data_IF_854955058725
#
_entry.id   IF_854955058725
#
_cell.length_a   1.000
_cell.length_b   1.000
_cell.length_c   1.000
_cell.angle_alpha   90.00
_cell.angle_beta   90.00
_cell.angle_gamma   90.00
#
_symmetry.space_group_name_H-M   'P 1'
#
loop_
_entity.id
_entity.type
_entity.pdbx_description
1 polymer ?
#
# COMPACT_ATOMS: atom_id res chain seq x y z
N UNK A 1 -5.92 18.45 -24.39
CA UNK A 1 -5.18 19.18 -23.94
C UNK A 1 -5.57 19.34 -22.10
N UNK A 2 -7.23 20.26 -21.86
CA UNK A 2 -7.52 20.03 -20.79
C UNK A 2 -7.57 19.49 -19.64
N UNK A 3 -7.59 18.40 -19.94
CA UNK A 3 -7.46 17.04 -19.10
C UNK A 3 -6.21 16.76 -18.56
N UNK A 4 -5.57 16.63 -19.71
CA UNK A 4 -3.51 16.56 -18.70
C UNK A 4 -3.49 17.88 -18.18
N UNK A 5 -3.85 18.90 -18.81
CA UNK A 5 -3.41 20.56 -17.47
C UNK A 5 -4.01 19.93 -16.08
N UNK A 6 -5.03 19.22 -16.36
CA UNK A 6 -5.79 18.49 -14.53
C UNK A 6 -5.35 17.85 -13.98
N UNK A 7 -4.62 16.69 -14.67
CA UNK A 7 -3.89 15.61 -14.13
C UNK A 7 -2.65 16.36 -13.87
N UNK A 8 -1.82 17.17 -13.92
CA UNK A 8 -0.41 17.75 -14.09
C UNK A 8 -0.81 18.61 -12.46
N UNK A 9 -1.75 19.31 -12.60
CA UNK A 9 -2.26 20.22 -11.00
C UNK A 9 -2.44 18.86 -10.39
N UNK A 10 -3.30 18.29 -10.76
CA UNK A 10 -3.98 16.98 -9.26
C UNK A 10 -2.32 16.36 -8.86
N UNK A 11 -1.67 16.02 -9.71
CA UNK A 11 -0.52 15.23 -9.28
C UNK A 11 0.34 16.32 -8.45
N UNK A 12 0.81 17.67 -8.84
CA UNK A 12 1.67 17.99 -7.93
C UNK A 12 0.71 18.51 -6.66
N UNK A 13 -0.20 18.44 -6.65
CA UNK A 13 -0.96 18.93 -5.49
C UNK A 13 -0.98 17.93 -4.62
N UNK A 14 -1.46 16.03 -4.62
CA UNK A 14 -1.20 15.63 -4.45
C UNK A 14 -0.19 14.76 -3.81
N UNK A 15 1.02 14.98 -4.39
CA UNK A 15 2.14 14.54 -4.03
C UNK A 15 2.60 15.20 -2.98
N UNK A 16 2.49 16.08 -2.40
CA UNK A 16 2.95 16.26 -1.03
C UNK A 16 2.43 15.93 0.68
N UNK A 17 0.82 16.05 0.40
CA UNK A 17 0.21 14.88 1.28
C UNK A 17 0.47 13.56 1.19
N UNK A 18 0.61 12.69 0.43
CA UNK A 18 0.88 11.66 0.38
C UNK A 18 2.28 11.22 1.31
N UNK A 19 3.37 12.45 0.29
CA UNK A 19 4.87 12.17 0.97
C UNK A 19 4.85 12.09 2.49
N UNK A 20 4.00 13.17 2.70
CA UNK A 20 3.89 13.61 4.20
C UNK A 20 3.61 12.37 5.67
N UNK A 21 2.11 11.60 4.59
CA UNK A 21 1.94 10.19 5.10
C UNK A 21 3.34 9.11 5.24
N UNK A 22 3.46 9.03 3.89
CA UNK A 22 4.41 7.86 4.17
C UNK A 22 5.74 8.09 4.91
N UNK A 23 6.25 9.56 4.70
CA UNK A 23 7.31 9.90 6.03
C UNK A 23 7.00 9.62 7.41
N UNK A 24 6.01 9.62 7.83
CA UNK A 24 5.70 9.52 8.82
C UNK A 24 5.27 7.82 9.43
N UNK A 25 4.43 7.30 8.67
CA UNK A 25 4.72 5.88 8.74
C UNK A 25 6.31 5.60 8.85
N UNK A 26 7.19 5.55 7.73
CA UNK A 26 8.72 5.43 8.59
C UNK A 26 8.74 5.80 9.23
N UNK A 27 9.39 6.87 9.73
CA UNK A 27 9.52 7.01 11.20
C UNK A 27 9.41 6.65 12.45
N UNK A 28 7.69 6.00 12.22
CA UNK A 28 7.02 5.19 13.42
C UNK A 28 7.73 3.98 13.04
N UNK A 29 7.89 3.35 12.02
CA UNK A 29 9.05 1.86 11.77
C UNK A 29 10.36 2.08 12.23
N UNK A 30 10.90 2.97 12.17
CA UNK A 30 12.41 3.18 12.13
C UNK A 30 12.70 3.80 13.96
N UNK A 31 11.08 3.90 14.68
CA UNK A 31 10.95 4.69 16.19
C UNK A 31 11.39 5.95 16.02
N UNK A 32 11.82 6.76 14.96
CA UNK A 32 12.36 7.73 15.54
C UNK A 32 10.89 8.79 15.75
N UNK A 33 10.96 10.10 16.58
CA UNK A 33 9.91 11.11 16.79
C UNK A 33 10.30 12.10 15.75
N UNK A 34 9.32 12.16 15.40
CA UNK A 34 8.98 13.19 14.18
C UNK A 34 9.35 14.76 14.86
N UNK A 35 9.15 15.09 15.99
CA UNK A 35 9.22 16.17 16.45
C UNK A 35 10.50 16.35 16.99
N UNK A 36 11.29 15.63 17.33
CA UNK A 36 12.81 15.32 18.07
C UNK A 36 13.64 15.25 16.93
N UNK A 37 13.91 15.28 15.85
CA UNK A 37 14.98 15.22 14.25
C UNK A 37 15.23 16.17 13.78
N UNK A 38 16.58 15.94 14.09
CA UNK A 38 16.74 17.43 13.37
C UNK A 38 16.77 17.57 11.91
N UNK A 39 16.73 18.46 11.47
CA UNK A 39 16.48 19.22 10.65
C UNK A 39 17.09 18.44 9.24
N UNK A 40 18.29 18.20 9.52
CA UNK A 40 19.15 17.59 8.33
C UNK A 40 19.09 15.59 7.93
N UNK A 41 18.57 15.55 8.91
CA UNK A 41 18.21 14.21 8.68
C UNK A 41 16.72 13.80 8.49
N UNK A 42 15.65 14.85 8.81
CA UNK A 42 14.54 14.83 7.85
C UNK A 42 14.78 15.17 6.42
N UNK A 43 15.22 16.07 6.43
CA UNK A 43 15.61 16.36 4.86
C UNK A 43 16.29 15.41 3.81
N UNK A 44 17.39 14.77 4.35
CA UNK A 44 18.17 13.89 3.62
C UNK A 44 17.10 12.10 3.13
N UNK A 45 16.03 12.13 4.09
CA UNK A 45 15.42 11.08 4.00
C UNK A 45 14.20 11.70 3.09
N UNK A 46 13.61 12.40 3.21
CA UNK A 46 12.37 13.13 2.42
C UNK A 46 13.10 13.40 1.01
N UNK A 47 14.60 13.76 0.63
CA UNK A 47 15.14 14.23 -0.47
C UNK A 47 15.26 12.33 -1.10
N UNK A 48 15.61 11.63 -0.06
CA UNK A 48 15.84 9.96 -0.55
C UNK A 48 14.75 10.11 -1.27
N UNK A 49 13.65 9.82 -0.46
CA UNK A 49 12.38 9.63 -0.92
C UNK A 49 11.48 9.70 -2.31
N UNK A 50 11.89 11.24 -2.31
CA UNK A 50 11.61 11.64 -3.80
C UNK A 50 12.50 11.20 -4.89
N UNK A 51 13.86 11.30 -4.33
CA UNK A 51 15.19 10.31 -5.89
C UNK A 51 14.53 9.09 -5.85
N UNK A 52 13.90 7.85 -4.86
CA UNK A 52 12.98 6.37 -5.03
C UNK A 52 11.81 6.89 -5.83
N UNK A 53 11.51 7.51 -5.67
CA UNK A 53 10.24 8.16 -5.92
C UNK A 53 10.24 8.22 -7.90
N UNK A 54 11.11 9.35 -7.93
CA UNK A 54 11.76 9.86 -9.31
C UNK A 54 12.19 8.54 -9.88
N UNK A 55 12.84 7.87 -9.64
CA UNK A 55 14.02 6.29 -10.50
C UNK A 55 12.23 5.64 -10.49
N UNK A 56 11.34 5.26 -9.88
CA UNK A 56 10.55 4.34 -9.92
C UNK A 56 9.80 4.66 -11.03
N UNK A 57 9.44 5.69 -11.51
CA UNK A 57 8.19 6.81 -12.44
C UNK A 57 9.32 6.75 -13.57
N UNK A 58 10.91 6.59 -13.56
CA UNK A 58 11.41 7.06 -14.81
C UNK A 58 11.78 5.39 -15.59
N UNK A 59 11.67 4.33 -14.73
CA UNK A 59 11.90 3.31 -14.99
C UNK A 59 10.91 2.22 -15.56
N UNK A 60 10.05 2.35 -14.76
CA UNK A 60 8.64 1.67 -15.13
C UNK A 60 7.57 2.61 -16.15
N UNK A 61 7.65 1.50 -17.37
CA UNK A 61 6.98 2.64 -18.91
C UNK A 61 5.67 2.79 -18.58
N UNK A 62 5.07 1.44 -17.67
CA UNK A 62 3.33 1.05 -17.92
C UNK A 62 2.92 1.56 -16.65
N UNK A 63 1.87 2.46 -16.64
CA UNK A 63 1.20 2.56 -15.27
C UNK A 63 0.58 1.55 -14.73
N UNK A 64 -0.04 0.94 -15.48
CA UNK A 64 -0.82 -0.09 -15.35
C UNK A 64 -0.60 -1.68 -14.31
N UNK A 65 1.53 -1.53 -14.39
CA UNK A 65 1.71 -2.33 -13.76
C UNK A 65 2.18 -2.10 -12.32
N UNK A 66 2.30 -0.32 -12.31
CA UNK A 66 2.65 -0.20 -10.46
C UNK A 66 1.09 0.10 -9.99
N UNK A 67 -0.09 -0.27 -10.52
CA UNK A 67 -1.57 0.08 -10.03
C UNK A 67 -1.84 -0.90 -9.97
N UNK A 68 -1.31 -2.39 -10.39
CA UNK A 68 -1.65 -3.59 -10.05
C UNK A 68 -0.98 -3.93 -9.23
N UNK A 69 0.39 -3.97 -8.97
CA UNK A 69 1.40 -4.49 -8.20
C UNK A 69 0.75 -3.91 -6.48
N UNK A 70 0.63 -2.43 -6.68
CA UNK A 70 0.63 -1.91 -5.10
C UNK A 70 -0.68 -2.13 -5.26
N UNK A 71 -2.00 -2.06 -6.19
CA UNK A 71 -3.24 -2.46 -5.58
C UNK A 71 -3.44 -3.84 -5.09
N UNK A 72 -3.07 -5.17 -5.35
CA UNK A 72 -2.82 -6.13 -5.02
C UNK A 72 -2.34 -6.39 -3.60
N UNK A 73 -0.87 -5.86 -3.42
CA UNK A 73 -0.03 -5.95 -2.26
C UNK A 73 -0.81 -5.17 -1.08
N UNK A 74 -0.76 -4.12 -1.26
CA UNK A 74 -1.52 -2.87 -0.53
C UNK A 74 -3.33 -3.29 -0.30
N UNK A 75 -3.68 -3.65 -1.03
CA UNK A 75 -5.60 -4.15 -1.20
C UNK A 75 -5.88 -5.23 -0.54
N UNK A 76 -4.75 -6.25 -0.58
CA UNK A 76 -4.95 -7.77 -0.01
C UNK A 76 -4.17 -7.60 0.89
N UNK A 77 -3.01 -6.66 1.78
CA UNK A 77 -3.05 -6.62 3.12
C UNK A 77 -3.67 -5.54 3.79
N UNK A 78 -4.05 -4.19 3.41
CA UNK A 78 -4.14 -3.50 4.95
C UNK A 78 -6.25 -3.75 4.50
N UNK A 79 -6.72 -4.03 3.04
CA UNK A 79 -7.89 -4.13 2.73
C UNK A 79 -8.53 -5.10 3.40
N UNK A 80 -8.22 -6.45 3.10
CA UNK A 80 -8.67 -7.84 3.59
C UNK A 80 -8.03 -8.81 4.88
N UNK A 81 -6.64 -8.51 4.95
CA UNK A 81 -5.49 -9.58 5.42
C UNK A 81 -6.04 -9.45 6.92
N UNK A 82 -5.46 -7.63 7.34
CA UNK A 82 -5.36 -7.10 8.70
C UNK A 82 -6.66 -6.57 9.24
N UNK A 83 -7.65 -6.35 8.87
CA UNK A 83 -8.91 -6.36 9.33
C UNK A 83 -9.17 -7.84 9.59
N UNK A 84 -9.39 -8.95 9.26
CA UNK A 84 -9.85 -10.21 8.98
C UNK A 84 -8.39 -10.37 10.65
N UNK A 85 -7.42 -10.64 10.34
CA UNK A 85 -6.16 -11.15 11.44
C UNK A 85 -7.36 -9.96 13.04
N UNK A 86 -7.22 -8.78 12.71
CA UNK A 86 -7.84 -8.24 13.67
C UNK A 86 -8.66 -8.80 14.37
N UNK A 87 -9.94 -8.99 13.69
CA UNK A 87 -10.88 -9.70 14.49
C UNK A 87 -10.95 -11.13 14.39
N UNK A 88 -9.99 -11.93 14.52
CA UNK A 88 -9.57 -12.79 14.96
C UNK A 88 -8.84 -12.88 15.95
N UNK A 89 -8.01 -12.17 16.42
CA UNK A 89 -7.03 -11.93 17.37
C UNK A 89 -7.82 -11.10 18.58
N UNK A 90 -9.14 -10.20 17.73
CA UNK A 90 -9.50 -9.46 19.35
C UNK A 90 -10.26 -9.97 20.01
N UNK A 91 -10.38 -10.86 20.46
CA UNK A 91 -10.96 -11.94 21.27
C UNK A 91 -11.23 -13.34 21.39
N UNK A 92 -11.30 -14.12 22.44
CA UNK A 92 -11.72 -15.17 22.53
C UNK A 92 -12.49 -16.41 21.44
N UNK A 93 -11.43 -16.53 20.27
CA UNK A 93 -12.57 -16.32 18.72
C UNK A 93 -12.67 -18.18 18.26
N UNK A 94 -13.91 -18.10 19.24
CA UNK A 94 -14.12 -19.81 19.09
C UNK A 94 -15.40 -19.94 17.82
N UNK A 95 -15.88 -21.10 17.14
CA UNK A 95 -17.12 -21.35 16.63
C UNK A 95 -18.46 -21.16 17.59
N UNK A 96 -18.02 -21.21 18.97
CA UNK A 96 -19.37 -21.15 20.21
C UNK A 96 -19.54 -20.04 20.44
N UNK A 97 -18.44 -18.63 20.16
CA UNK A 97 -18.40 -17.35 20.73
C UNK A 97 -18.82 -16.72 19.42
N UNK A 98 -18.62 -16.57 18.52
CA UNK A 98 -18.54 -15.59 17.16
C UNK A 98 -20.00 -16.40 16.21
N UNK A 99 -20.42 -17.49 16.54
CA UNK A 99 -21.44 -17.71 15.56
C UNK A 99 -21.03 -18.25 14.14
N UNK A 100 -21.23 -19.16 13.52
CA UNK A 100 -20.91 -20.11 11.97
C UNK A 100 -20.57 -18.35 10.87
N UNK A 101 -21.58 -17.90 11.28
CA UNK A 101 -21.62 -16.76 9.56
C UNK A 101 -20.10 -15.48 9.98
N UNK A 102 -20.30 -15.11 11.24
CA UNK A 102 -18.95 -14.42 11.53
C UNK A 102 -17.53 -15.09 11.37
N UNK A 103 -17.40 -16.51 11.61
CA UNK A 103 -16.39 -17.20 11.59
C UNK A 103 -16.25 -17.74 9.99
N UNK A 104 -17.02 -18.20 9.34
CA UNK A 104 -16.75 -18.28 7.93
C UNK A 104 -16.83 -17.58 7.04
N UNK A 105 -16.96 -16.07 7.31
CA UNK A 105 -16.82 -15.01 6.37
C UNK A 105 -15.54 -14.31 6.50
N UNK A 106 -15.09 -14.45 8.23
CA UNK A 106 -13.52 -13.56 8.28
C UNK A 106 -12.28 -14.86 7.70
N UNK A 107 -12.96 -16.46 7.68
CA UNK A 107 -11.85 -16.67 7.12
C UNK A 107 -11.59 -16.83 5.72
N UNK A 108 -13.48 -16.66 4.74
CA UNK A 108 -13.19 -16.39 3.35
C UNK A 108 -12.52 -15.03 3.25
N UNK A 109 -12.75 -13.96 3.94
CA UNK A 109 -11.94 -12.91 3.93
C UNK A 109 -10.84 -12.73 3.86
N UNK A 110 -10.10 -13.95 4.48
CA UNK A 110 -8.71 -13.79 4.85
C UNK A 110 -7.78 -15.13 3.14
N UNK A 111 -9.13 -15.74 3.01
CA UNK A 111 -8.34 -16.29 2.01
C UNK A 111 -8.54 -15.31 0.80
N UNK A 112 -9.41 -14.59 0.90
CA UNK A 112 -9.31 -13.41 -0.49
C UNK A 112 -8.50 -12.52 -0.76
N UNK A 113 -8.12 -12.24 0.29
CA UNK A 113 -7.20 -11.00 0.81
C UNK A 113 -5.64 -11.88 0.14
N UNK A 114 -5.34 -12.89 0.73
CA UNK A 114 -3.92 -13.88 0.39
C UNK A 114 -4.60 -14.10 -1.21
N UNK A 115 -5.48 -14.21 -1.93
CA UNK A 115 -5.28 -14.98 -3.18
C UNK A 115 -5.34 -13.02 -4.28
N UNK A 116 -6.02 -12.71 -3.39
CA UNK A 116 -5.48 -11.43 -4.27
C UNK A 116 -4.42 -10.37 -4.34
N UNK A 117 -3.32 -11.14 -2.78
CA UNK A 117 -2.13 -10.28 -3.11
C UNK A 117 -1.36 -11.45 -3.95
N UNK A 118 -1.47 -12.64 -3.89
CA UNK A 118 -0.63 -13.63 -4.79
C UNK A 118 -0.63 -14.02 -5.96
N UNK A 119 -1.84 -13.80 -6.42
CA UNK A 119 -2.51 -14.34 -7.82
C UNK A 119 -2.58 -12.43 -8.77
N UNK A 120 -2.67 -11.34 -7.73
CA UNK A 120 -2.50 -10.30 -8.40
C UNK A 120 -1.15 -9.90 -8.63
N UNK A 121 -0.32 -10.21 -7.67
CA UNK A 121 0.75 -9.87 -7.71
C UNK A 121 1.74 -10.77 -9.09
N UNK A 122 1.48 -11.76 -9.23
CA UNK A 122 1.56 -13.40 -10.35
C UNK A 122 1.09 -12.51 -11.82
N UNK A 123 0.08 -11.85 -11.47
CA UNK A 123 -0.83 -11.70 -12.89
C UNK A 123 0.05 -10.44 -13.46
N UNK A 124 0.53 -8.68 -12.50
CA UNK A 124 1.23 -8.29 -12.89
C UNK A 124 2.45 -8.24 -13.75
N UNK A 125 3.38 -9.44 -12.86
CA UNK A 125 4.94 -9.85 -13.14
C UNK A 125 4.40 -10.32 -14.48
N UNK A 126 3.63 -11.61 -14.84
CA UNK A 126 3.09 -12.08 -16.07
C UNK A 126 2.98 -10.95 -17.09
N UNK A 127 2.25 -10.16 -16.93
CA UNK A 127 2.04 -8.86 -17.57
C UNK A 127 3.74 -8.13 -18.31
N UNK A 128 4.11 -8.07 -17.02
CA UNK A 128 5.56 -7.21 -17.34
C UNK A 128 6.76 -8.23 -18.18
N UNK A 129 6.32 -9.47 -18.27
CA UNK A 129 7.22 -10.55 -18.87
C UNK A 129 6.78 -10.62 -19.78
N UNK A 130 5.36 -10.76 -20.64
CA UNK A 130 4.51 -11.13 -21.36
C UNK A 130 4.84 -10.08 -22.72
N UNK A 131 5.05 -8.95 -21.83
CA UNK A 131 4.66 -7.29 -22.67
C UNK A 131 3.66 -7.13 -23.39
N UNK A 132 2.63 -7.55 -22.68
CA UNK A 132 1.63 -6.84 -22.81
C UNK A 132 1.07 -5.41 -22.33
#
# INVERSE_FOLDING_TARGET
>A
MAAYVGVMVKLCASYPPVTMATRNSLYQCFGWDPDALPFWKHCIFVVGLAVASLLCGLFIPNINTVFGLIGALCGGISGFILPALLIMYGGNWSLRSAGFMHYTLTYLLLIAGVTMAVFGTCATIYSVVSGD
#
